data_IF_306337696596
#
_entry.id   IF_306337696596
#
_cell.length_a   1.000
_cell.length_b   1.000
_cell.length_c   1.000
_cell.angle_alpha   90.00
_cell.angle_beta   90.00
_cell.angle_gamma   90.00
#
_symmetry.space_group_name_H-M   'P 1'
#
loop_
_entity.id
_entity.type
_entity.pdbx_description
1 polymer ?
#
# COMPACT_ATOMS: atom_id res chain seq x y z
N UNK A 1 8.75 2.27 2.44
CA UNK A 1 7.74 2.73 3.00
C UNK A 1 6.88 3.22 2.44
N UNK A 2 5.61 3.47 3.38
CA UNK A 2 4.21 3.91 3.02
C UNK A 2 4.58 5.32 3.24
N UNK A 3 3.18 6.38 1.76
CA UNK A 3 3.55 7.50 1.66
C UNK A 3 2.17 7.70 0.61
N UNK A 4 1.51 9.04 1.42
CA UNK A 4 0.07 9.36 1.39
C UNK A 4 0.55 10.55 0.80
N UNK A 5 0.41 10.46 -0.44
CA UNK A 5 -0.60 11.93 -1.33
C UNK A 5 -1.34 12.23 -1.50
N UNK A 6 -1.72 12.80 -2.42
CA UNK A 6 -3.81 12.21 -2.66
C UNK A 6 -4.23 10.77 -2.57
N UNK A 7 -3.27 9.84 -2.37
CA UNK A 7 -3.51 8.50 -2.20
C UNK A 7 -2.24 7.86 -1.46
N UNK A 8 -2.24 6.45 -0.96
CA UNK A 8 -1.05 5.70 -0.88
C UNK A 8 0.12 5.34 -1.61
N UNK A 9 1.11 5.23 -1.38
CA UNK A 9 2.30 4.49 -2.83
C UNK A 9 2.97 3.70 -1.93
N UNK A 10 3.81 2.83 -1.76
CA UNK A 10 5.31 2.55 -1.21
C UNK A 10 6.43 3.28 -2.11
N UNK A 11 7.40 4.08 -1.36
CA UNK A 11 8.64 4.21 -1.62
C UNK A 11 9.55 3.48 -1.38
N UNK A 12 10.81 2.99 -2.13
CA UNK A 12 11.96 2.35 -1.97
C UNK A 12 12.33 3.50 -0.52
N UNK A 13 13.04 2.59 0.29
CA UNK A 13 13.54 3.30 1.19
C UNK A 13 14.38 1.97 1.69
N UNK A 14 15.59 2.03 2.16
CA UNK A 14 16.57 0.85 3.09
C UNK A 14 16.16 0.97 4.34
N UNK A 15 15.91 -0.64 4.78
CA UNK A 15 15.59 -0.64 6.23
C UNK A 15 14.45 -0.10 6.79
N UNK A 16 13.41 0.35 6.11
CA UNK A 16 11.64 0.61 5.93
C UNK A 16 11.00 -0.74 5.84
N UNK A 17 10.42 -0.76 6.49
CA UNK A 17 8.92 -1.74 6.30
C UNK A 17 7.99 -0.93 6.41
N UNK A 18 6.51 -1.97 5.24
CA UNK A 18 5.50 -1.73 4.93
C UNK A 18 4.38 -2.56 5.49
N UNK A 19 3.34 -2.76 5.96
CA UNK A 19 2.47 -4.01 6.49
C UNK A 19 1.22 -3.63 5.44
N UNK A 20 0.97 -5.23 4.69
CA UNK A 20 -0.30 -4.83 3.78
C UNK A 20 -1.00 -6.30 4.07
N UNK A 21 -2.08 -6.60 3.28
CA UNK A 21 -2.24 -8.15 3.35
C UNK A 21 -2.30 -8.27 1.97
N UNK A 22 -1.69 -9.92 1.78
CA UNK A 22 -1.66 -10.90 0.62
C UNK A 22 -3.25 -10.91 0.15
N UNK A 23 -3.56 -11.43 -0.82
CA UNK A 23 -4.69 -11.59 -1.84
C UNK A 23 -4.28 -12.23 -2.67
N UNK A 24 -5.09 -13.53 -2.82
CA UNK A 24 -5.57 -14.43 -4.32
C UNK A 24 -6.35 -13.73 -5.34
N UNK A 25 -6.27 -12.81 -6.48
CA UNK A 25 -6.66 -12.41 -7.49
C UNK A 25 -6.59 -13.05 -8.67
N UNK A 26 -7.62 -12.70 -9.58
CA UNK A 26 -7.88 -13.17 -10.79
C UNK A 26 -6.69 -12.00 -11.91
N UNK A 27 -6.47 -12.19 -12.82
CA UNK A 27 -6.34 -10.89 -13.93
C UNK A 27 -7.33 -10.70 -14.10
N UNK A 28 -8.36 -10.71 -14.31
CA UNK A 28 -9.58 -9.97 -14.71
C UNK A 28 -10.01 -9.12 -13.55
N UNK A 29 -10.14 -9.66 -12.29
CA UNK A 29 -10.11 -8.75 -11.18
C UNK A 29 -8.87 -7.51 -10.75
N UNK A 30 -7.91 -8.04 -11.47
CA UNK A 30 -7.07 -6.62 -11.10
C UNK A 30 -6.67 -6.10 -11.97
N UNK A 31 -7.64 -6.08 -13.37
CA UNK A 31 -7.86 -5.32 -14.18
C UNK A 31 -9.02 -4.34 -14.05
N UNK A 32 -10.36 -4.81 -13.42
CA UNK A 32 -11.26 -4.01 -13.12
C UNK A 32 -10.94 -3.28 -11.74
N UNK A 33 -9.96 -3.77 -10.82
CA UNK A 33 -9.61 -2.61 -9.23
C UNK A 33 -8.53 -1.91 -10.43
N UNK A 34 -7.51 -1.46 -11.24
CA UNK A 34 -6.69 -1.06 -11.70
C UNK A 34 -7.25 0.06 -12.87
N UNK A 35 -8.09 -0.33 -13.35
CA UNK A 35 -8.86 0.34 -14.63
C UNK A 35 -9.94 1.80 -13.80
N UNK A 36 -10.36 1.29 -12.18
CA UNK A 36 -10.82 2.23 -11.62
C UNK A 36 -10.79 3.87 -11.34
N UNK A 37 -11.36 4.70 -11.33
CA UNK A 37 -11.18 6.02 -11.56
C UNK A 37 -10.06 6.70 -10.58
N UNK A 38 -9.56 7.67 -11.17
CA UNK A 38 -8.06 7.59 -10.07
C UNK A 38 -7.11 6.31 -9.68
N UNK A 39 -7.34 5.52 -10.17
CA UNK A 39 -5.74 4.24 -10.09
C UNK A 39 -5.24 3.89 -11.29
N UNK A 40 -5.24 5.13 -12.16
CA UNK A 40 -4.51 5.22 -13.98
C UNK A 40 -3.19 5.10 -13.43
N UNK A 41 -2.36 5.86 -12.83
CA UNK A 41 -1.01 5.82 -12.47
C UNK A 41 -0.11 4.86 -11.57
N UNK A 42 -1.37 3.75 -10.97
CA UNK A 42 -0.40 2.50 -10.59
C UNK A 42 0.20 1.90 -11.02
N UNK A 43 1.35 1.30 -11.02
CA UNK A 43 1.99 0.28 -11.81
C UNK A 43 1.92 -1.01 -11.05
N UNK A 44 1.96 -2.31 -11.46
CA UNK A 44 2.18 -3.12 -10.50
C UNK A 44 4.37 -3.50 -10.69
N UNK A 45 4.70 -3.27 -9.27
CA UNK A 45 5.76 -4.00 -9.12
C UNK A 45 5.86 -5.48 -8.49
N UNK A 46 6.59 -5.89 -8.86
CA UNK A 46 7.38 -7.71 -8.05
C UNK A 46 7.95 -7.30 -6.48
N UNK A 47 7.08 -7.98 -5.98
CA UNK A 47 7.91 -7.92 -4.28
C UNK A 47 8.20 -9.16 -3.49
N UNK A 48 8.57 -9.08 -3.01
CA UNK A 48 8.43 -10.44 -1.90
C UNK A 48 8.43 -10.52 -0.15
N UNK A 49 6.78 -10.65 -0.32
CA UNK A 49 6.23 -10.54 0.87
C UNK A 49 6.60 -11.10 1.96
N UNK A 50 6.76 -10.84 2.77
CA UNK A 50 7.20 -11.51 4.03
C UNK A 50 5.86 -11.77 5.23
N UNK A 51 5.47 -13.13 4.88
CA UNK A 51 3.82 -12.66 6.16
C UNK A 51 4.62 -13.12 7.52
N UNK A 52 4.11 -12.84 8.84
CA UNK A 52 4.68 -13.04 9.71
C UNK A 52 5.18 -14.62 10.38
N UNK A 53 4.87 -15.45 9.73
CA UNK A 53 5.70 -16.72 9.45
C UNK A 53 5.15 -17.31 8.21
N UNK A 54 5.89 -18.32 8.11
CA UNK A 54 6.90 -18.96 6.90
C UNK A 54 7.91 -18.51 5.80
N UNK A 55 7.54 -18.84 4.69
CA UNK A 55 8.14 -18.14 3.41
C UNK A 55 8.08 -17.32 3.28
N UNK A 56 8.74 -16.31 2.07
CA UNK A 56 8.64 -15.34 0.97
C UNK A 56 7.58 -15.32 0.42
N UNK A 57 6.64 -14.68 0.01
CA UNK A 57 5.80 -14.95 -1.03
C UNK A 57 6.27 -13.88 -2.16
N UNK A 58 6.27 -14.35 -3.03
CA UNK A 58 6.29 -13.52 -4.80
C UNK A 58 5.16 -12.73 -5.07
N UNK A 59 4.64 -11.97 -4.54
CA UNK A 59 3.27 -11.02 -5.23
C UNK A 59 3.78 -9.68 -5.90
N UNK A 60 2.68 -9.26 -6.29
CA UNK A 60 2.88 -7.76 -6.90
C UNK A 60 1.88 -6.48 -5.99
N UNK A 61 2.76 -5.46 -6.28
CA UNK A 61 2.38 -4.31 -4.98
C UNK A 61 2.32 -3.48 -5.98
N UNK A 62 0.93 -3.07 -6.04
CA UNK A 62 0.81 -1.83 -7.08
C UNK A 62 1.14 -0.29 -6.43
N UNK A 63 2.21 0.62 -6.96
CA UNK A 63 2.64 1.62 -6.83
C UNK A 63 2.22 3.09 -7.48
N UNK A 64 2.08 4.23 -7.40
CA UNK A 64 2.67 5.18 -8.21
C UNK A 64 3.20 5.36 -9.30
N UNK A 65 3.63 5.11 -10.36
CA UNK A 65 4.69 5.60 -11.25
C UNK A 65 5.38 6.34 -10.80
N UNK A 66 4.97 7.90 -10.31
CA UNK A 66 5.41 9.02 -9.50
C UNK A 66 5.39 8.99 -8.29
N UNK A 67 6.24 9.43 -7.49
CA UNK A 67 5.78 9.97 -5.89
C UNK A 67 5.06 10.89 -5.79
N UNK A 68 4.38 11.25 -4.85
CA UNK A 68 3.70 12.27 -4.29
C UNK A 68 4.43 13.42 -4.14
N UNK A 69 4.21 14.93 -4.63
CA UNK A 69 5.10 15.82 -4.05
C UNK A 69 5.83 15.75 -2.87
N UNK A 70 6.88 16.03 -2.58
CA UNK A 70 6.84 16.42 -0.57
C UNK A 70 5.95 17.88 0.08
N UNK A 71 4.86 17.84 -0.26
CA UNK A 71 3.67 18.81 0.37
C UNK A 71 2.47 18.49 0.12
N UNK A 72 2.33 17.04 -0.60
CA UNK A 72 0.89 16.80 -1.27
C UNK A 72 0.58 15.55 0.54
N UNK A 73 -0.70 16.01 0.93
CA UNK A 73 -1.02 15.33 2.07
C UNK A 73 -2.40 15.23 2.02
N UNK A 74 -2.92 14.07 2.58
CA UNK A 74 -4.46 13.94 2.25
C UNK A 74 -4.90 13.20 4.00
N UNK A 75 -5.17 13.84 4.96
CA UNK A 75 -5.55 13.78 6.42
C UNK A 75 -6.70 12.82 6.66
N UNK A 76 -7.60 13.21 5.70
CA UNK A 76 -9.05 12.41 5.64
C UNK A 76 -8.53 11.10 5.10
N UNK A 77 -7.27 10.73 3.85
CA UNK A 77 -7.45 9.37 3.37
C UNK A 77 -6.51 8.84 4.68
N UNK A 78 -5.81 9.54 5.16
CA UNK A 78 -4.74 8.78 6.42
C UNK A 78 -5.66 8.26 7.32
N UNK A 79 -6.74 8.98 8.11
CA UNK A 79 -7.45 8.91 8.72
C UNK A 79 -8.30 7.62 8.45
N UNK A 80 -8.58 7.83 7.51
CA UNK A 80 -9.97 6.53 7.12
C UNK A 80 -8.66 5.06 6.83
N UNK A 81 -7.71 5.25 6.33
CA UNK A 81 -6.68 3.90 6.32
C UNK A 81 -5.99 3.24 8.00
N UNK A 82 -5.63 4.27 8.57
CA UNK A 82 -5.62 3.94 10.26
C UNK A 82 -6.68 3.42 11.05
N UNK A 83 -8.05 3.81 10.31
CA UNK A 83 -9.31 2.93 11.00
C UNK A 83 -9.29 1.56 10.30
N UNK A 84 -9.42 1.48 9.00
CA UNK A 84 -9.08 0.25 8.63
C UNK A 84 -8.17 -0.77 9.25
N UNK A 85 -6.93 -0.31 8.84
CA UNK A 85 -5.79 -0.97 9.43
C UNK A 85 -6.13 -1.52 11.10
N UNK A 86 -6.61 -0.84 12.22
CA UNK A 86 -6.35 -0.81 13.24
C UNK A 86 -8.19 -2.13 13.59
N UNK A 87 -9.17 -2.01 12.45
CA UNK A 87 -10.08 -3.15 12.70
C UNK A 87 -9.25 -4.37 11.89
N UNK A 88 -8.37 -4.27 11.26
CA UNK A 88 -7.84 -5.56 10.85
C UNK A 88 -6.55 -6.19 11.82
N UNK A 89 -6.44 -5.34 12.92
CA UNK A 89 -5.56 -5.80 13.77
C UNK A 89 -4.30 -5.97 13.61
N UNK A 90 -4.03 -4.56 12.46
CA UNK A 90 -2.23 -4.17 12.08
C UNK A 90 -1.53 -4.13 13.68
N UNK A 91 -0.10 -3.55 13.55
CA UNK A 91 0.72 -3.32 14.96
C UNK A 91 0.40 -1.62 15.10
N UNK A 92 0.05 -1.56 16.35
CA UNK A 92 -0.50 0.04 17.08
C UNK A 92 0.28 0.89 16.24
N UNK A 93 1.91 0.44 16.60
CA UNK A 93 2.74 1.50 16.20
C UNK A 93 3.18 1.85 14.16
N UNK A 94 2.22 0.73 13.80
CA UNK A 94 2.48 0.69 12.08
C UNK A 94 1.02 1.91 11.97
N UNK A 95 0.33 1.67 12.76
CA UNK A 95 -0.93 2.40 12.34
C UNK A 95 -0.45 3.90 12.51
N UNK A 96 -0.12 4.18 13.59
CA UNK A 96 0.43 5.53 14.32
C UNK A 96 1.48 6.23 13.56
N UNK A 97 2.04 5.53 12.48
CA UNK A 97 2.72 5.77 11.70
C UNK A 97 2.29 6.60 10.29
N UNK A 98 0.88 6.07 10.19
CA UNK A 98 0.23 6.62 8.62
C UNK A 98 0.01 8.18 8.81
N UNK A 99 0.38 8.60 8.03
CA UNK A 99 0.11 10.26 8.26
C UNK A 99 0.09 11.15 6.72
#
# INVERSE_FOLDING_TARGET
TLRIGRRATLLPAAGARAYGMLYTVTHAELERLYTAPGLEQYRPEAVLAQPLEGAAIPALCYNLREAPQPHERNPDYAARLQRALGKLGFPLEYVASVS
#
